data_IF_547613616303
#
_entry.id   IF_547613616303
#
_cell.length_a   1.000
_cell.length_b   1.000
_cell.length_c   1.000
_cell.angle_alpha   90.00
_cell.angle_beta   90.00
_cell.angle_gamma   90.00
#
_symmetry.space_group_name_H-M   'P 1'
#
loop_
_entity.id
_entity.type
_entity.pdbx_description
1 polymer ?
#
# COMPACT_ATOMS: atom_id res chain seq x y z
N UNK A 1 18.10 2.50 14.61
CA UNK A 1 16.81 2.38 13.94
C UNK A 1 17.55 3.31 12.85
N UNK A 2 16.89 2.53 11.80
CA UNK A 2 17.18 2.34 9.71
C UNK A 2 16.40 4.11 10.03
N UNK A 3 16.93 4.97 9.00
CA UNK A 3 16.17 6.01 8.61
C UNK A 3 15.07 5.36 7.79
N UNK A 4 13.56 5.07 8.16
CA UNK A 4 12.70 4.20 7.39
C UNK A 4 12.88 5.29 5.90
N UNK A 5 13.14 4.43 5.03
CA UNK A 5 13.17 5.01 3.23
C UNK A 5 11.60 5.93 3.20
N UNK A 6 12.19 7.24 2.99
CA UNK A 6 11.35 8.69 3.03
C UNK A 6 9.95 7.81 2.15
N UNK A 7 10.23 6.60 0.87
CA UNK A 7 9.63 6.56 -0.01
C UNK A 7 8.59 5.35 0.54
N UNK A 8 9.27 4.62 1.46
CA UNK A 8 8.04 3.39 2.43
C UNK A 8 7.25 4.14 3.53
N UNK A 9 7.71 5.22 4.30
CA UNK A 9 6.65 6.11 5.42
C UNK A 9 5.65 7.07 4.20
N UNK A 10 5.97 7.19 2.53
CA UNK A 10 4.46 7.72 1.90
C UNK A 10 3.44 6.62 1.70
N UNK A 11 4.38 5.25 1.32
CA UNK A 11 3.65 3.95 0.79
C UNK A 11 2.08 4.31 2.12
N UNK A 12 3.13 3.90 3.21
CA UNK A 12 2.35 3.65 4.88
C UNK A 12 1.07 4.64 5.05
N UNK A 13 1.81 5.71 4.80
CA UNK A 13 0.53 7.06 4.87
C UNK A 13 -0.82 6.92 3.90
N UNK A 14 0.23 6.79 2.54
CA UNK A 14 -1.37 6.45 1.75
C UNK A 14 -1.86 5.49 2.28
N UNK A 15 -1.51 4.35 2.27
CA UNK A 15 -2.06 2.84 2.14
C UNK A 15 -3.19 2.99 3.51
N UNK A 16 -2.53 3.81 4.85
CA UNK A 16 -3.32 4.36 6.15
C UNK A 16 -4.76 5.44 5.52
N UNK A 17 -4.65 6.30 5.14
CA UNK A 17 -5.41 7.20 4.46
C UNK A 17 -6.52 6.43 3.80
N UNK A 18 -6.31 5.41 2.89
CA UNK A 18 -7.05 4.81 1.84
C UNK A 18 -7.33 3.75 3.00
N UNK A 19 -7.36 3.04 4.14
CA UNK A 19 -8.01 2.54 4.96
C UNK A 19 -8.67 3.28 5.69
N UNK A 20 -8.38 4.13 6.25
CA UNK A 20 -9.02 5.03 6.87
C UNK A 20 -10.31 5.64 6.49
N UNK A 21 -10.66 5.87 5.41
CA UNK A 21 -11.49 6.70 4.31
C UNK A 21 -12.36 5.72 4.06
N UNK A 22 -12.25 4.11 4.11
CA UNK A 22 -13.14 3.23 3.50
C UNK A 22 -13.82 2.58 4.60
N UNK A 23 -13.06 2.85 6.34
CA UNK A 23 -13.65 2.29 6.77
C UNK A 23 -14.77 2.87 7.48
N UNK A 24 -14.45 4.66 7.24
CA UNK A 24 -15.66 5.67 7.84
C UNK A 24 -16.88 5.25 6.96
N UNK A 25 -16.07 4.83 5.33
CA UNK A 25 -17.67 4.75 4.21
C UNK A 25 -18.37 3.62 4.94
N UNK A 26 -17.93 2.29 5.47
CA UNK A 26 -18.92 1.08 6.12
C UNK A 26 -18.86 0.32 4.46
N UNK A 27 -18.09 0.62 3.04
CA UNK A 27 -18.28 0.42 2.18
C UNK A 27 -17.05 -1.10 1.08
N UNK A 28 -16.73 -1.53 2.82
CA UNK A 28 -15.74 -2.92 1.96
C UNK A 28 -14.96 -2.96 3.58
N UNK A 29 -13.92 -4.15 3.52
CA UNK A 29 -13.44 -5.21 4.45
C UNK A 29 -12.12 -4.45 4.93
N UNK A 30 -12.08 -4.06 5.72
CA UNK A 30 -10.64 -3.56 6.62
C UNK A 30 -9.49 -4.22 5.67
N UNK A 31 -9.25 -5.02 4.97
CA UNK A 31 -8.10 -5.25 3.95
C UNK A 31 -8.38 -4.36 2.84
N UNK A 32 -8.22 -3.06 3.11
CA UNK A 32 -8.45 -2.21 1.87
C UNK A 32 -7.81 -2.28 0.41
N UNK A 33 -8.32 -3.01 -0.36
CA UNK A 33 -8.34 -2.48 -1.89
C UNK A 33 -7.30 -1.12 -1.94
N UNK A 34 -5.97 -1.41 -2.64
CA UNK A 34 -5.26 -0.62 -3.37
C UNK A 34 -4.62 -1.04 -4.35
N UNK A 35 -5.60 -0.78 -4.99
CA UNK A 35 -5.23 -1.09 -6.73
C UNK A 35 -3.90 0.11 -6.84
N UNK A 36 -2.83 -1.10 -7.23
CA UNK A 36 -1.45 -0.31 -8.05
C UNK A 36 -1.51 0.88 -8.52
N UNK A 37 -2.50 1.53 -9.75
CA UNK A 37 -2.82 2.02 -10.31
C UNK A 37 -3.20 3.56 -9.29
N UNK A 38 -4.42 3.21 -8.60
CA UNK A 38 -4.72 4.37 -7.41
C UNK A 38 -3.38 4.80 -6.20
N UNK A 39 -2.79 3.64 -6.07
CA UNK A 39 -1.15 4.46 -5.03
C UNK A 39 -0.63 4.89 -5.75
N UNK A 40 -0.05 4.09 -7.62
CA UNK A 40 1.18 4.78 -8.13
C UNK A 40 0.33 5.98 -8.50
N UNK A 41 -0.33 6.71 -8.96
CA UNK A 41 -1.11 7.93 -9.51
C UNK A 41 -0.54 9.27 -8.20
N UNK A 42 -1.45 8.34 -7.03
CA UNK A 42 -1.10 9.34 -5.68
C UNK A 42 0.05 10.10 -5.50
N UNK A 43 0.87 9.55 -5.16
CA UNK A 43 2.17 9.01 -4.86
C UNK A 43 3.32 8.87 -5.58
N UNK A 44 3.31 9.85 -6.29
CA UNK A 44 4.48 9.75 -8.01
C UNK A 44 5.40 8.62 -7.66
N UNK A 45 4.56 7.61 -7.89
CA UNK A 45 5.90 6.51 -7.07
C UNK A 45 6.86 5.89 -7.89
N UNK A 46 6.75 6.17 -9.25
CA UNK A 46 8.11 5.61 -10.24
C UNK A 46 7.45 5.84 -11.26
N UNK A 47 8.73 6.67 -11.74
CA UNK A 47 8.16 6.55 -13.70
C UNK A 47 7.91 5.32 -14.43
N UNK A 48 8.08 3.88 -14.05
CA UNK A 48 7.63 2.83 -14.46
C UNK A 48 7.15 2.00 -13.16
N UNK A 49 6.30 1.08 -14.25
CA UNK A 49 5.19 0.13 -12.92
C UNK A 49 6.13 -1.05 -12.74
N UNK A 50 7.41 -1.33 -12.70
CA UNK A 50 8.59 -2.20 -12.61
C UNK A 50 9.00 -1.81 -11.09
N UNK A 51 9.71 -0.61 -11.33
CA UNK A 51 9.92 0.29 -9.97
C UNK A 51 9.11 0.57 -9.08
N UNK A 52 7.93 0.45 -9.12
CA UNK A 52 6.89 0.14 -8.04
C UNK A 52 6.57 -1.12 -7.75
N UNK A 53 6.52 -1.96 -8.48
CA UNK A 53 6.55 -3.23 -7.67
C UNK A 53 7.92 -3.61 -7.05
N UNK A 54 9.04 -3.55 -7.60
CA UNK A 54 10.29 -3.53 -6.57
C UNK A 54 10.45 -3.03 -4.90
N UNK A 55 9.56 -1.79 -5.11
CA UNK A 55 9.38 -1.22 -3.94
C UNK A 55 8.39 -1.97 -3.05
N UNK A 56 7.58 -1.88 -3.65
CA UNK A 56 6.37 -3.21 -3.05
C UNK A 56 6.66 -4.10 -2.11
N UNK A 57 7.26 -5.37 -3.17
CA UNK A 57 7.72 -6.28 -2.81
C UNK A 57 8.75 -6.14 -1.74
N UNK A 58 9.70 -5.00 -1.78
CA UNK A 58 10.68 -4.74 -0.60
C UNK A 58 9.59 -4.53 0.82
N UNK A 59 9.30 -3.71 0.81
CA UNK A 59 8.28 -3.64 2.08
C UNK A 59 7.51 -4.55 2.28
N UNK A 60 7.13 -5.66 1.32
CA UNK A 60 6.50 -6.59 1.98
C UNK A 60 7.50 -7.85 2.28
N UNK A 61 8.92 -8.02 2.17
CA UNK A 61 10.11 -8.77 2.94
C UNK A 61 10.16 -7.67 3.95
N UNK A 62 10.39 -6.74 4.33
CA UNK A 62 10.09 -6.07 5.72
C UNK A 62 9.38 -6.18 6.28
N UNK A 63 8.38 -6.45 6.09
CA UNK A 63 6.86 -6.75 6.73
C UNK A 63 6.42 -6.04 6.94
N UNK A 64 6.21 -4.51 6.33
CA UNK A 64 5.88 -3.39 6.65
C UNK A 64 4.36 -3.30 5.87
N UNK A 65 4.36 -4.31 4.89
CA UNK A 65 3.20 -4.61 4.18
C UNK A 65 2.67 -5.75 3.87
N UNK A 66 1.40 -5.95 3.98
CA UNK A 66 0.72 -7.47 3.17
C UNK A 66 0.48 -6.99 1.91
N UNK A 67 0.27 -7.97 0.94
CA UNK A 67 -0.41 -8.11 0.11
C UNK A 67 -1.13 -9.47 -0.38
N UNK A 68 -2.30 -9.06 -0.41
CA UNK A 68 -3.42 -9.78 -0.65
C UNK A 68 -3.99 -9.51 -1.95
N UNK A 69 -4.67 -11.08 -2.31
CA UNK A 69 -5.76 -11.05 -3.29
C UNK A 69 -7.38 -12.09 -3.22
N UNK A 70 -7.85 -11.39 -3.66
CA UNK A 70 -9.36 -11.84 -3.56
C UNK A 70 -9.64 -12.11 -4.84
N UNK A 71 -10.99 -12.75 -5.25
CA UNK A 71 -11.51 -13.16 -7.00
C UNK A 71 -11.29 -12.46 -7.75
N UNK A 72 -11.61 -10.92 -6.93
CA UNK A 72 -11.99 -9.52 -7.87
C UNK A 72 -10.70 -9.16 -7.92
N UNK A 73 -9.34 -8.82 -6.95
CA UNK A 73 -8.66 -7.86 -6.64
C UNK A 73 -7.47 -8.22 -6.03
N UNK A 74 -6.40 -7.50 -6.18
CA UNK A 74 -5.27 -7.55 -5.98
C UNK A 74 -5.50 -5.93 -4.36
N UNK A 75 -5.32 -6.17 -2.95
CA UNK A 75 -4.98 -5.31 -2.34
C UNK A 75 -3.44 -5.36 -1.16
N UNK A 76 -3.60 -4.25 -0.58
CA UNK A 76 -1.95 -3.98 0.09
C UNK A 76 -2.59 -3.44 1.85
N UNK A 77 -2.10 -3.95 2.37
CA UNK A 77 -2.46 -3.66 3.73
C UNK A 77 -1.34 -3.07 4.39
N UNK A 78 -1.08 -2.07 5.33
CA UNK A 78 0.06 -2.12 6.51
C UNK A 78 0.08 -2.76 7.68
N UNK A 79 1.10 -3.96 7.74
CA UNK A 79 1.08 -4.49 8.92
C UNK A 79 0.77 -3.74 10.18
N UNK A 80 -0.06 -2.94 11.25
CA UNK A 80 0.42 -2.62 12.15
C UNK A 80 0.98 -3.24 13.61
N UNK A 81 1.45 -3.25 13.69
CA UNK A 81 2.82 -3.56 14.83
C UNK A 81 1.64 -3.73 16.60
#
# INVERSE_FOLDING_TARGET
MEPANPLHAEIRRHVREVQRTRRTTNRMPADALVIRDGLMLKTRFSQSLTAFRAVLEEMVALRLIEIGRTINDTYVRVIED
#
